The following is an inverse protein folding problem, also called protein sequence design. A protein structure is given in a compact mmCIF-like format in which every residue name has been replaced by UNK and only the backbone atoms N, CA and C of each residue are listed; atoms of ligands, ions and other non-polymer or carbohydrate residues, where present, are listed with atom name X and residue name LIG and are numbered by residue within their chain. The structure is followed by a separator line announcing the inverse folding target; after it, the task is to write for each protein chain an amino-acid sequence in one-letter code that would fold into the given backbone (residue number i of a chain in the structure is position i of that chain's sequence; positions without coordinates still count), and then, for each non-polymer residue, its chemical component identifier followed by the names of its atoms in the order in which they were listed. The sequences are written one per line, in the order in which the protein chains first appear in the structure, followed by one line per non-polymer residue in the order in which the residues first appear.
data_IF_118876174950
#
_entry.id   IF_118876174950
#
_cell.length_a   1.000
_cell.length_b   1.000
_cell.length_c   1.000
_cell.angle_alpha   90.00
_cell.angle_beta   90.00
_cell.angle_gamma   90.00
#
_symmetry.space_group_name_H-M   'P 1'
#
loop_
_entity.id
_entity.type
_entity.pdbx_description
1 polymer ?
#
# COMPACT_ATOMS: atom_id res chain seq x y z
N UNK A 1 -13.20 1.48 22.37
CA UNK A 1 -13.68 2.75 20.78
C UNK A 1 -12.55 3.62 20.95
N UNK A 2 -12.30 4.64 21.17
CA UNK A 2 -11.18 5.96 21.25
C UNK A 2 -9.73 5.48 20.73
N UNK A 3 -9.60 4.35 21.03
CA UNK A 3 -7.95 4.10 20.23
C UNK A 3 -7.83 3.54 19.25
N UNK A 4 -8.94 3.08 18.68
CA UNK A 4 -9.44 2.44 17.09
C UNK A 4 -9.84 4.12 16.05
N UNK A 5 -10.09 5.16 16.83
CA UNK A 5 -11.16 6.11 16.59
C UNK A 5 -11.86 6.09 16.46
N UNK A 6 -12.77 5.07 16.67
CA UNK A 6 -14.33 4.68 16.29
C UNK A 6 -15.06 5.73 16.73
N UNK A 7 -14.53 6.54 18.09
CA UNK A 7 -15.53 7.43 18.28
C UNK A 7 -14.57 8.80 18.98
N UNK A 8 -15.82 9.74 18.71
CA UNK A 8 -14.36 10.99 19.23
C UNK A 8 -14.77 11.81 20.36
N UNK A 9 -13.77 12.29 20.94
CA UNK A 9 -13.71 11.81 22.50
C UNK A 9 -14.69 12.56 23.86
N UNK A 10 -15.58 13.64 23.04
CA UNK A 10 -16.82 13.64 23.98
C UNK A 10 -17.82 12.80 23.93
N UNK A 11 -17.93 11.68 23.06
CA UNK A 11 -18.84 10.34 23.25
C UNK A 11 -18.51 9.09 23.91
N UNK A 12 -18.46 9.55 25.01
CA UNK A 12 -17.64 8.37 26.18
C UNK A 12 -19.33 8.05 26.68
N UNK A 13 -20.42 7.82 26.06
CA UNK A 13 -21.89 6.98 26.60
C UNK A 13 -21.98 5.89 25.59
N UNK A 14 -22.44 4.66 26.63
CA UNK A 14 -22.78 3.58 25.86
C UNK A 14 -23.39 3.63 24.53
N UNK A 15 -24.49 4.36 24.26
CA UNK A 15 -25.39 4.57 23.55
C UNK A 15 -25.11 4.55 21.92
N UNK A 16 -23.50 5.43 22.32
CA UNK A 16 -23.12 5.68 21.01
C UNK A 16 -22.51 4.38 20.22
N UNK A 17 -21.96 3.73 21.62
CA UNK A 17 -21.48 2.38 21.06
C UNK A 17 -22.27 1.23 20.39
N UNK A 18 -23.53 1.36 21.03
CA UNK A 18 -24.72 0.66 20.75
C UNK A 18 -25.15 1.06 19.20
N UNK A 19 -24.83 2.50 18.99
CA UNK A 19 -25.23 3.02 17.59
C UNK A 19 -24.30 2.69 16.22
N UNK A 20 -23.06 1.85 16.28
CA UNK A 20 -22.19 1.84 15.58
C UNK A 20 -22.80 1.03 14.59
N UNK A 21 -22.38 1.53 13.11
CA UNK A 21 -22.69 1.06 11.91
C UNK A 21 -21.32 -0.12 11.70
N UNK A 22 -21.46 -0.72 10.59
CA UNK A 22 -20.48 -1.54 9.99
C UNK A 22 -19.57 -0.67 9.13
N UNK A 23 -20.07 0.48 8.45
CA UNK A 23 -19.61 1.60 8.12
C UNK A 23 -18.16 2.22 8.60
N UNK A 24 -18.53 2.35 9.92
CA UNK A 24 -17.17 2.80 11.08
C UNK A 24 -16.07 2.14 11.05
N UNK A 25 -16.51 0.99 10.91
CA UNK A 25 -15.53 -0.21 11.16
C UNK A 25 -14.49 -0.31 9.80
N UNK A 26 -15.25 0.07 8.57
CA UNK A 26 -14.82 -0.08 7.10
C UNK A 26 -13.85 1.00 7.25
N UNK A 27 -13.99 2.12 7.57
CA UNK A 27 -13.34 3.50 7.79
C UNK A 27 -11.76 3.47 7.96
N UNK A 28 -11.64 2.59 9.73
CA UNK A 28 -10.73 2.09 10.36
C UNK A 28 -9.89 1.07 9.54
N UNK A 29 -10.21 0.18 8.93
CA UNK A 29 -9.23 -0.05 7.67
C UNK A 29 -7.87 0.37 7.20
N UNK A 30 -7.11 -0.38 7.34
CA UNK A 30 -5.60 0.30 6.93
C UNK A 30 -6.00 0.44 5.06
N UNK A 31 -6.79 0.05 4.60
CA UNK A 31 -6.91 -0.31 3.05
C UNK A 31 -7.82 0.88 2.87
N UNK A 32 -8.83 1.32 3.44
CA UNK A 32 -9.56 2.41 3.27
C UNK A 32 -8.76 3.49 4.02
N UNK A 33 -8.23 3.88 4.72
CA UNK A 33 -7.38 4.60 4.97
C UNK A 33 -5.83 5.34 4.09
N UNK A 34 -5.25 3.96 3.79
CA UNK A 34 -4.23 4.05 2.77
C UNK A 34 -5.22 4.76 1.14
N UNK A 35 -6.10 4.62 0.88
CA UNK A 35 -7.11 5.29 -0.17
C UNK A 35 -7.38 6.57 -0.15
N UNK A 36 -8.03 6.78 1.41
CA UNK A 36 -8.25 7.95 1.48
C UNK A 36 -7.23 9.15 1.39
N UNK A 37 -5.96 8.70 2.05
CA UNK A 37 -4.74 9.27 2.38
C UNK A 37 -4.05 9.69 0.76
N UNK A 38 -4.56 9.41 -0.59
CA UNK A 38 -4.02 9.26 -1.97
C UNK A 38 -2.84 8.60 -1.68
N UNK A 39 -2.51 7.50 -0.99
CA UNK A 39 -1.00 6.49 -1.58
C UNK A 39 -1.50 5.74 -2.38
N UNK A 40 -3.01 5.19 -2.65
CA UNK A 40 -3.10 4.60 -3.71
C UNK A 40 -3.99 4.59 -4.18
N UNK A 41 -4.06 4.18 -5.98
CA UNK A 41 -5.42 4.87 -7.03
C UNK A 41 -6.50 4.09 -6.25
N UNK A 42 -6.59 3.06 -5.87
CA UNK A 42 -8.28 2.36 -5.57
C UNK A 42 -7.76 1.10 -4.52
N UNK A 43 -8.91 0.92 -4.33
CA UNK A 43 -8.63 -0.13 -2.71
C UNK A 43 -8.49 -1.42 -3.01
N UNK A 44 -8.35 -1.96 -4.25
CA UNK A 44 -7.72 -3.36 -5.02
C UNK A 44 -6.23 -2.59 -4.98
N UNK A 45 -5.70 -1.56 -5.18
CA UNK A 45 -4.14 -0.79 -5.12
C UNK A 45 -3.42 -1.12 -3.89
N UNK A 46 -4.46 -0.47 -3.09
CA UNK A 46 -3.92 -0.22 -1.90
C UNK A 46 -3.43 -1.60 -1.08
N UNK A 47 -4.72 -2.68 -1.44
CA UNK A 47 -4.53 -3.95 -0.54
C UNK A 47 -3.31 -4.56 -1.28
N UNK A 48 -2.91 -4.70 -2.61
CA UNK A 48 -1.77 -4.77 -2.94
C UNK A 48 -0.68 -4.62 -2.55
N UNK A 49 -0.66 -3.29 -2.02
CA UNK A 49 0.74 -2.41 -1.32
C UNK A 49 1.02 -3.07 -0.14
N UNK A 50 -0.47 -3.15 0.49
CA UNK A 50 -0.23 -3.58 2.12
C UNK A 50 0.89 -5.19 2.26
N UNK A 51 0.18 -6.17 1.05
CA UNK A 51 0.74 -7.27 0.95
C UNK A 51 1.71 -7.55 1.02
N UNK A 52 2.67 -6.62 -0.06
CA UNK A 52 3.29 -6.25 -0.91
C UNK A 52 4.57 -5.64 0.34
N UNK A 53 4.12 -5.54 1.33
CA UNK A 53 4.61 -5.01 2.49
C UNK A 53 5.40 -3.51 1.77
N UNK A 54 4.75 -2.87 1.25
CA UNK A 54 5.09 -1.35 0.67
C UNK A 54 4.72 -0.87 1.87
N UNK A 55 3.49 -0.61 2.29
CA UNK A 55 2.96 -0.27 3.41
C UNK A 55 2.82 -1.30 4.61
N UNK A 56 3.39 -0.25 5.81
CA UNK A 56 3.71 -0.82 7.45
C UNK A 56 3.16 -0.12 8.35
N UNK A 57 2.22 -0.17 8.97
CA UNK A 57 2.04 0.43 10.38
C UNK A 57 2.90 0.51 11.37
N UNK A 58 4.05 -0.62 11.74
CA UNK A 58 5.40 -0.53 12.34
C UNK A 58 6.31 -0.63 11.47
N UNK A 59 7.14 0.76 12.94
CA UNK A 59 8.44 0.74 11.75
C UNK A 59 9.54 -0.17 11.66
N UNK A 60 9.80 -1.02 10.44
CA UNK A 60 11.13 -1.27 10.30
C UNK A 60 11.19 -1.44 8.52
N UNK A 61 11.81 -0.38 8.32
CA UNK A 61 12.25 -0.59 6.75
C UNK A 61 12.84 -1.82 6.07
N UNK A 62 12.81 -2.44 5.24
CA UNK A 62 13.76 -2.67 4.34
C UNK A 62 12.78 -3.15 3.28
N UNK A 63 12.75 -2.60 2.08
CA UNK A 63 12.27 -3.01 0.72
C UNK A 63 13.10 -3.76 -0.38
N UNK A 64 12.93 -5.08 -0.51
CA UNK A 64 13.66 -5.64 -1.34
C UNK A 64 13.53 -5.01 -2.77
N UNK A 65 14.64 -5.09 -3.91
CA UNK A 65 14.86 -3.81 -5.03
C UNK A 65 14.37 -5.57 -5.82
N UNK A 66 13.11 -6.22 -6.36
CA UNK A 66 12.55 -7.23 -7.22
C UNK A 66 12.26 -6.54 -8.32
N UNK A 67 11.37 -5.72 -8.61
CA UNK A 67 10.78 -4.97 -9.55
C UNK A 67 11.71 -4.45 -10.97
N UNK A 68 13.07 -3.55 -10.04
CA UNK A 68 13.37 -3.16 -10.64
C UNK A 68 14.72 -3.76 -11.45
N UNK A 69 15.17 -4.87 -10.99
CA UNK A 69 15.76 -5.46 -11.33
C UNK A 69 15.68 -6.41 -12.55
N UNK A 70 13.98 -6.49 -12.90
CA UNK A 70 13.95 -7.40 -14.08
C UNK A 70 13.82 -6.11 -15.26
N UNK A 71 13.19 -5.31 -14.72
CA UNK A 71 13.59 -3.79 -16.17
C UNK A 71 15.22 -3.25 -16.39
N UNK A 72 16.38 -3.48 -15.34
CA UNK A 72 17.20 -2.71 -15.76
C UNK A 72 18.26 -4.26 -16.70
N UNK A 73 17.30 -5.08 -16.33
CA UNK A 73 18.20 -6.25 -17.50
C UNK A 73 17.50 -6.71 -18.63
N UNK A 74 16.12 -6.53 -18.87
CA UNK A 74 15.32 -6.22 -20.38
C UNK A 74 15.93 -5.06 -20.67
N UNK A 75 16.19 -3.73 -20.11
CA UNK A 75 16.51 -2.42 -20.48
C UNK A 75 18.12 -3.03 -20.92
N UNK A 76 18.95 -3.86 -20.23
CA UNK A 76 20.89 -3.74 -20.40
C UNK A 76 20.70 -4.62 -21.88
N UNK A 77 19.20 -5.38 -22.17
CA UNK A 77 19.49 -6.31 -23.29
C UNK A 77 19.24 -5.77 -24.40
N UNK A 78 17.91 -4.81 -24.54
CA UNK A 78 17.81 -3.70 -25.61
C UNK A 78 18.87 -3.14 -25.73
N UNK A 79 19.85 -2.70 -25.11
CA UNK A 79 20.96 -1.69 -25.83
C UNK A 79 22.34 -2.28 -25.60
N UNK A 80 22.67 -3.67 -25.81
CA UNK A 80 23.86 -4.52 -26.04
C UNK A 80 23.84 -5.25 -27.34
N UNK A 81 23.22 -5.33 -28.64
CA UNK A 81 23.04 -5.97 -29.47
C UNK A 81 23.94 -5.49 -30.67
N UNK A 82 25.02 -4.27 -30.17
CA UNK A 82 25.38 -3.45 -31.07
C UNK A 82 26.90 -4.98 -31.43
N UNK A 83 27.01 -5.78 -31.24
CA UNK A 83 28.15 -6.52 -31.28
C UNK A 83 28.54 -7.12 -33.20
N UNK A 84 29.64 -6.03 -33.37
CA UNK A 84 30.50 -6.12 -34.92
C UNK A 84 30.24 -7.24 -35.62
N UNK A 85 29.09 -7.18 -36.92
CA UNK A 85 29.25 -8.06 -37.62
C UNK A 85 30.18 -7.04 -39.06
N UNK A 86 31.41 -7.56 -38.53
CA UNK A 86 32.73 -7.13 -39.41
C UNK A 86 33.39 -8.33 -39.34
N UNK A 87 32.81 -9.53 -40.47
CA UNK A 87 33.83 -10.42 -40.29
C UNK A 87 33.65 -10.64 -42.38
N UNK A 88 34.48 -10.93 -42.82
CA UNK A 88 34.88 -10.92 -44.19
C UNK A 88 34.10 -11.01 -45.30
#
# INVERSE_FOLDING_TARGET
MFRYGLLEEGQNKLDYVLALTVENFLERRLQTQVFKSGMAKSIHHARVLIRQRHIRPLVVAAQGRVKRKNQRAAAKKAAGDDGDEDED
#
